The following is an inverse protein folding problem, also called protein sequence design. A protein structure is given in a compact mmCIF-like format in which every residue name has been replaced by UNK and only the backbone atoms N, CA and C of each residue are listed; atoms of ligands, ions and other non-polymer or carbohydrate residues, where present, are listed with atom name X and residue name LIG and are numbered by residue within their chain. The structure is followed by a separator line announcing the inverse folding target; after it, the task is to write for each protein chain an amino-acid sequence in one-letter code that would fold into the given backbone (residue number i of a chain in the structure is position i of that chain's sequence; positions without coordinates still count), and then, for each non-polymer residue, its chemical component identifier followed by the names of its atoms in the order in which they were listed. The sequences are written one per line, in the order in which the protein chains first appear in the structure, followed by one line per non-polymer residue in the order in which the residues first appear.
data_IF_965997213474
#
_entry.id   IF_965997213474
#
_cell.length_a   1.000
_cell.length_b   1.000
_cell.length_c   1.000
_cell.angle_alpha   90.00
_cell.angle_beta   90.00
_cell.angle_gamma   90.00
#
_symmetry.space_group_name_H-M   'P 1'
#
loop_
_entity.id
_entity.type
_entity.pdbx_description
1 polymer ?
#
# COMPACT_ATOMS: atom_id res chain seq x y z
N UNK A 1 0.17 -52.41 -11.14
CA UNK A 1 -0.01 -51.78 -9.10
C UNK A 1 0.41 -50.38 -9.66
N UNK A 2 -0.60 -49.44 -10.23
CA UNK A 2 -0.93 -48.36 -10.31
C UNK A 2 -0.11 -47.12 -9.19
N UNK A 3 0.86 -46.28 -9.40
CA UNK A 3 1.07 -45.57 -8.62
C UNK A 3 -0.08 -44.34 -8.33
N UNK A 4 -1.08 -44.23 -7.25
CA UNK A 4 -1.53 -43.20 -7.01
C UNK A 4 -1.01 -41.70 -6.44
N UNK A 5 -0.35 -40.89 -7.69
CA UNK A 5 -0.35 -39.59 -6.96
C UNK A 5 -1.24 -39.05 -6.21
N UNK A 6 -1.05 -39.06 -4.97
CA UNK A 6 -1.07 -39.01 -3.72
C UNK A 6 -1.81 -36.68 -3.94
N UNK A 7 -2.85 -36.52 -4.06
CA UNK A 7 -3.56 -35.41 -3.91
C UNK A 7 -2.29 -34.67 -2.70
N UNK A 8 -1.46 -34.00 -2.84
CA UNK A 8 -0.56 -33.44 -1.93
C UNK A 8 -1.77 -32.31 -1.56
N UNK A 9 -2.96 -32.20 -0.80
CA UNK A 9 -3.63 -30.48 0.21
C UNK A 9 -1.97 -29.88 -0.03
N UNK A 10 -2.53 -28.86 -0.56
CA UNK A 10 -1.98 -27.40 -0.33
C UNK A 10 -1.63 -27.34 1.46
N UNK A 11 -0.23 -27.32 1.76
CA UNK A 11 -0.83 -27.19 3.41
C UNK A 11 -0.57 -25.74 3.70
N UNK A 12 -2.13 -25.20 4.48
CA UNK A 12 -2.37 -24.14 4.96
C UNK A 12 -1.35 -23.41 6.27
N UNK A 13 -0.35 -24.26 6.40
CA UNK A 13 0.68 -24.65 7.21
C UNK A 13 1.53 -22.81 6.95
N UNK A 14 1.63 -21.61 7.82
CA UNK A 14 2.58 -20.97 7.70
C UNK A 14 3.70 -21.22 7.37
N UNK A 15 4.04 -20.87 6.50
CA UNK A 15 5.67 -21.00 6.07
C UNK A 15 6.80 -19.97 6.64
N UNK A 16 7.40 -20.14 7.45
CA UNK A 16 7.73 -19.28 9.01
C UNK A 16 9.57 -19.14 8.78
N UNK A 17 9.79 -20.26 8.01
CA UNK A 17 11.08 -20.65 7.91
C UNK A 17 11.73 -20.17 6.35
N UNK A 18 11.66 -19.03 5.58
CA UNK A 18 11.54 -18.19 4.47
C UNK A 18 13.41 -17.32 4.51
N UNK A 19 14.03 -17.69 3.38
CA UNK A 19 14.96 -16.41 3.35
C UNK A 19 14.84 -15.22 3.48
N UNK A 20 15.86 -14.26 3.66
CA UNK A 20 15.74 -12.92 3.87
C UNK A 20 16.02 -12.14 2.45
N UNK A 21 15.45 -12.21 1.52
CA UNK A 21 15.18 -11.82 -0.05
C UNK A 21 13.68 -11.34 0.18
N UNK A 22 13.83 -10.07 -1.15
CA UNK A 22 12.02 -9.57 -1.48
C UNK A 22 10.82 -10.77 -1.46
N UNK A 23 11.52 -12.25 -2.49
CA UNK A 23 10.74 -12.75 -2.59
C UNK A 23 10.14 -13.98 -1.53
N UNK A 24 10.81 -14.35 -0.05
CA UNK A 24 10.57 -14.34 1.39
C UNK A 24 9.58 -13.34 1.97
N UNK A 25 9.93 -12.23 2.24
CA UNK A 25 9.38 -11.15 2.62
C UNK A 25 7.81 -11.02 1.99
N UNK A 26 7.65 -10.99 0.22
CA UNK A 26 6.51 -11.17 -0.13
C UNK A 26 5.72 -12.60 0.61
N UNK A 27 6.51 -13.14 0.74
CA UNK A 27 5.39 -14.56 0.79
C UNK A 27 4.94 -14.62 2.31
N UNK A 28 6.03 -14.28 3.53
CA UNK A 28 5.61 -14.07 4.76
C UNK A 28 3.96 -12.60 4.74
N UNK A 29 4.47 -11.39 4.26
CA UNK A 29 3.17 -10.64 4.02
C UNK A 29 2.08 -11.16 3.55
N UNK A 30 2.36 -11.80 2.56
CA UNK A 30 1.13 -12.70 1.92
C UNK A 30 0.15 -13.52 3.11
N UNK A 31 1.04 -14.20 3.36
CA UNK A 31 0.04 -15.09 5.01
C UNK A 31 0.35 -14.11 6.08
N UNK A 32 0.32 -12.92 6.28
CA UNK A 32 0.09 -12.36 7.26
C UNK A 32 1.20 -12.66 8.45
N UNK A 33 2.15 -13.03 8.52
CA UNK A 33 3.11 -13.37 9.06
C UNK A 33 4.24 -12.03 9.35
N UNK A 34 3.28 -11.01 9.65
CA UNK A 34 4.36 -9.42 10.18
C UNK A 34 5.38 -9.19 11.43
N UNK A 35 5.06 -10.43 12.43
CA UNK A 35 5.86 -10.59 13.27
C UNK A 35 7.27 -10.52 13.01
N UNK A 36 7.23 -11.77 11.91
CA UNK A 36 8.81 -12.54 11.84
C UNK A 36 8.77 -11.59 10.76
N UNK A 37 8.08 -10.94 9.92
CA UNK A 37 9.14 -9.94 8.78
C UNK A 37 10.10 -9.17 9.99
N UNK A 38 9.39 -8.33 10.85
CA UNK A 38 9.72 -7.25 12.37
C UNK A 38 11.02 -8.31 13.16
N UNK A 39 10.74 -9.40 13.11
CA UNK A 39 12.16 -9.80 13.36
C UNK A 39 13.34 -10.63 12.54
N UNK A 40 12.60 -10.48 11.23
CA UNK A 40 13.84 -10.47 10.46
C UNK A 40 14.67 -9.39 10.07
N UNK A 41 14.00 -8.06 9.96
CA UNK A 41 14.49 -6.72 10.12
C UNK A 41 15.46 -6.34 11.42
N UNK A 42 15.14 -6.93 12.44
CA UNK A 42 15.94 -6.55 14.19
C UNK A 42 17.71 -6.59 14.05
N UNK A 43 17.73 -5.63 14.37
CA UNK A 43 19.83 -5.67 13.88
C UNK A 43 19.98 -4.97 12.95
N UNK A 44 19.22 -5.26 11.85
CA UNK A 44 19.63 -4.67 10.45
C UNK A 44 19.68 -3.04 10.10
N UNK A 45 20.20 -2.56 9.48
CA UNK A 45 20.52 -1.58 9.08
C UNK A 45 20.21 -1.36 7.92
N UNK A 46 19.08 -0.58 7.21
CA UNK A 46 18.60 -0.81 5.17
C UNK A 46 19.77 -0.18 4.55
N UNK A 47 20.67 0.61 5.18
CA UNK A 47 22.07 1.20 4.37
C UNK A 47 22.73 -0.08 3.66
N UNK A 48 22.68 -1.27 4.77
CA UNK A 48 23.72 -2.18 4.68
C UNK A 48 23.12 -3.00 3.63
N UNK A 49 21.78 -2.86 2.97
CA UNK A 49 21.05 -3.56 1.93
C UNK A 49 21.21 -3.24 0.57
N UNK A 50 20.79 -4.40 -0.62
CA UNK A 50 21.71 -3.65 -2.08
C UNK A 50 20.89 -2.17 -2.25
N UNK A 51 21.50 -1.14 -2.78
CA UNK A 51 20.64 0.38 -2.80
C UNK A 51 19.77 0.06 -3.93
N UNK A 52 19.46 -0.89 -4.94
CA UNK A 52 18.17 -0.92 -5.65
C UNK A 52 17.03 -1.38 -5.14
N UNK A 53 16.94 -2.02 -3.71
CA UNK A 53 16.23 -3.00 -3.34
C UNK A 53 15.33 -2.18 -1.67
N UNK A 54 16.43 -1.34 -1.56
CA UNK A 54 16.42 -0.67 -0.08
C UNK A 54 14.97 -0.04 -0.21
N UNK A 55 14.19 0.53 -1.23
CA UNK A 55 12.79 1.09 -1.16
C UNK A 55 11.71 -0.13 -0.71
N UNK A 56 12.33 -1.37 -1.48
CA UNK A 56 11.36 -2.59 -1.39
C UNK A 56 11.55 -3.32 -0.30
N UNK A 57 12.52 -3.36 0.80
CA UNK A 57 12.59 -3.41 2.27
C UNK A 57 12.52 -2.88 3.11
N UNK A 58 12.52 -1.44 2.98
CA UNK A 58 11.79 0.01 3.76
C UNK A 58 10.21 -0.19 3.75
N UNK A 59 9.35 -0.46 2.57
CA UNK A 59 8.15 -0.51 2.31
C UNK A 59 7.61 -1.85 3.30
N UNK A 60 8.57 -2.96 2.88
CA UNK A 60 8.28 -4.01 4.16
C UNK A 60 8.03 -3.75 5.68
N UNK A 61 9.42 -3.00 5.76
CA UNK A 61 9.71 -3.03 7.02
C UNK A 61 8.65 -2.11 7.60
N UNK A 62 8.02 -0.86 7.65
CA UNK A 62 7.27 -0.11 7.41
C UNK A 62 6.27 -0.61 7.51
N UNK A 63 5.59 -1.64 6.25
CA UNK A 63 4.09 -2.15 6.54
C UNK A 63 4.08 -3.19 7.80
N UNK A 64 5.28 -4.03 8.43
CA UNK A 64 5.15 -4.87 9.20
C UNK A 64 4.99 -3.85 10.69
N UNK A 65 5.57 -3.05 10.52
CA UNK A 65 5.16 -1.70 12.34
C UNK A 65 4.23 -1.45 11.78
N UNK A 66 3.35 -1.04 11.09
CA UNK A 66 1.64 -0.86 10.83
C UNK A 66 1.16 -2.01 11.25
N UNK A 67 1.39 -2.95 10.48
CA UNK A 67 0.61 -4.28 10.84
C UNK A 67 0.95 -4.34 12.19
N UNK A 68 1.59 -4.25 13.01
CA UNK A 68 2.05 -4.65 14.60
C UNK A 68 2.09 -3.78 15.18
N UNK A 69 1.28 -2.27 14.93
CA UNK A 69 0.56 -1.92 15.41
C UNK A 69 1.38 -0.76 15.61
N UNK A 70 2.90 -0.53 15.73
CA UNK A 70 4.22 0.25 15.58
C UNK A 70 4.12 1.08 15.45
N UNK A 71 3.27 2.47 15.29
CA UNK A 71 2.91 3.47 14.51
C UNK A 71 3.75 4.73 14.56
N UNK A 72 4.35 5.24 15.69
CA UNK A 72 5.47 5.82 16.27
C UNK A 72 6.98 5.25 15.47
N UNK A 73 7.19 4.20 15.31
CA UNK A 73 8.42 3.94 14.90
C UNK A 73 8.15 3.61 12.91
N UNK A 74 6.77 3.03 12.57
CA UNK A 74 6.75 3.48 11.45
C UNK A 74 6.49 4.90 10.44
N UNK A 75 6.12 6.01 11.43
CA UNK A 75 6.58 7.15 11.35
C UNK A 75 8.12 7.72 11.32
N UNK A 76 8.86 7.20 12.19
CA UNK A 76 10.14 8.17 12.09
C UNK A 76 10.92 7.58 11.14
N UNK A 77 10.43 6.08 10.82
CA UNK A 77 11.10 5.11 9.19
C UNK A 77 10.95 5.97 8.43
N UNK A 78 9.35 6.47 8.11
CA UNK A 78 9.08 7.24 6.58
C UNK A 78 9.39 8.09 6.41
N UNK A 79 9.44 9.14 7.29
CA UNK A 79 10.37 10.58 7.73
C UNK A 79 11.71 10.33 7.08
N UNK A 80 12.77 9.26 7.71
CA UNK A 80 14.08 8.74 7.33
C UNK A 80 14.26 8.76 6.02
N UNK A 81 12.98 8.24 5.12
CA UNK A 81 13.38 7.79 3.50
C UNK A 81 12.94 9.02 2.99
N UNK A 82 13.02 10.44 3.81
CA UNK A 82 12.34 11.49 2.85
C UNK A 82 11.54 11.58 2.13
N UNK A 83 11.48 12.57 1.34
CA UNK A 83 10.32 13.34 0.77
C UNK A 83 9.39 11.91 -0.22
N UNK A 84 8.16 11.47 -0.01
CA UNK A 84 7.73 10.86 -0.84
C UNK A 84 6.93 11.42 -2.05
N UNK A 85 7.46 12.50 -2.40
CA UNK A 85 6.90 13.30 -3.78
C UNK A 85 8.12 13.39 -4.81
N UNK A 86 8.50 12.34 -5.20
CA UNK A 86 8.94 12.11 -6.38
C UNK A 86 8.23 12.64 -7.38
N UNK A 87 9.34 12.98 -8.49
CA UNK A 87 8.16 13.38 -9.44
C UNK A 87 8.40 12.07 -10.83
N UNK A 88 9.71 11.16 -10.46
CA UNK A 88 10.05 10.12 -11.50
C UNK A 88 8.96 9.09 -10.90
N UNK A 89 8.23 9.31 -10.14
CA UNK A 89 7.69 7.55 -9.71
C UNK A 89 8.50 6.39 -9.07
N UNK A 90 9.64 6.75 -8.72
CA UNK A 90 10.45 5.83 -7.87
C UNK A 90 9.55 5.18 -6.86
N UNK A 91 9.04 6.09 -6.17
CA UNK A 91 8.34 5.79 -4.88
C UNK A 91 7.28 4.56 -5.38
N UNK A 92 6.79 3.48 -4.59
CA UNK A 92 5.68 2.07 -5.03
C UNK A 92 4.61 3.17 -4.35
N UNK A 93 3.71 2.98 -5.07
CA UNK A 93 1.91 3.67 -4.56
C UNK A 93 1.90 3.31 -3.31
N UNK A 94 2.50 1.78 -2.69
CA UNK A 94 1.68 1.54 -1.72
C UNK A 94 2.26 1.91 -0.98
N UNK A 95 3.43 2.47 -0.39
CA UNK A 95 4.51 3.33 0.57
C UNK A 95 3.44 4.50 0.74
N UNK A 96 3.09 5.25 -0.46
CA UNK A 96 2.23 6.80 -0.24
C UNK A 96 1.47 6.30 -0.04
N UNK A 97 0.82 5.87 -0.28
CA UNK A 97 -0.57 4.76 0.82
C UNK A 97 -0.60 4.29 2.43
N UNK A 98 0.71 4.03 2.34
CA UNK A 98 0.54 3.92 3.91
C UNK A 98 1.14 5.15 4.25
N UNK A 99 2.27 5.98 4.04
CA UNK A 99 1.92 7.68 4.56
C UNK A 99 1.09 8.12 4.74
N UNK A 100 -0.18 7.78 4.05
CA UNK A 100 -1.10 8.80 3.77
C UNK A 100 -2.34 8.50 5.00
N UNK A 101 -2.22 7.08 5.16
CA UNK A 101 -3.18 6.27 6.15
C UNK A 101 -2.55 6.04 7.76
N UNK A 102 -1.08 6.24 7.88
CA UNK A 102 -0.34 6.38 9.17
C UNK A 102 -0.73 7.57 9.84
N UNK A 103 -1.14 8.98 9.99
CA UNK A 103 -1.62 10.00 10.48
C UNK A 103 -3.01 9.71 11.38
N UNK A 104 -3.80 8.94 10.67
CA UNK A 104 -4.92 8.10 11.21
C UNK A 104 -4.80 7.26 12.53
N UNK A 105 -3.58 6.62 12.39
CA UNK A 105 -3.40 5.75 13.59
C UNK A 105 -2.77 6.84 14.55
N UNK A 106 -1.99 7.36 14.02
CA UNK A 106 -1.52 8.70 15.49
C UNK A 106 -2.05 9.09 15.52
N UNK A 107 -3.56 9.49 15.79
CA UNK A 107 -4.50 10.75 15.99
C UNK A 107 -4.49 11.96 15.07
N UNK A 108 -4.05 12.21 14.18
CA UNK A 108 -3.76 13.21 13.28
C UNK A 108 -4.45 13.09 12.29
N UNK A 109 -6.30 13.13 12.11
CA UNK A 109 -6.85 13.22 10.99
C UNK A 109 -7.20 14.29 10.09
N UNK A 110 -6.60 15.21 10.84
CA UNK A 110 -6.48 16.88 9.67
C UNK A 110 -5.32 15.79 8.72
N UNK A 111 -3.96 15.63 8.96
CA UNK A 111 -2.48 15.20 8.04
C UNK A 111 -3.16 14.62 7.61
N UNK A 112 -4.20 13.45 7.96
CA UNK A 112 -4.16 12.04 7.34
C UNK A 112 -5.35 12.32 5.60
N UNK A 113 -6.39 12.99 6.66
CA UNK A 113 -7.24 13.90 5.18
C UNK A 113 -6.66 14.14 4.09
N UNK A 114 -5.42 15.29 4.59
CA UNK A 114 -4.56 16.19 3.84
C UNK A 114 -3.98 15.23 2.46
N UNK A 115 -3.33 14.30 3.22
CA UNK A 115 -2.38 12.89 2.77
C UNK A 115 -2.96 12.38 1.63
N UNK A 116 -3.79 11.92 2.07
CA UNK A 116 -5.27 11.44 0.85
C UNK A 116 -5.62 11.53 -0.31
N UNK A 117 -6.42 13.37 0.22
CA UNK A 117 -6.47 14.38 -0.58
C UNK A 117 -5.04 14.62 -1.68
N UNK A 118 -4.57 14.59 -1.31
CA UNK A 118 -2.87 15.01 -1.91
C UNK A 118 -2.78 13.59 -2.63
N UNK A 119 -3.18 12.20 -2.40
CA UNK A 119 -2.50 11.58 -3.44
C UNK A 119 -3.58 11.31 -4.18
N UNK A 120 -4.55 11.10 -3.99
CA UNK A 120 -5.81 10.83 -4.78
C UNK A 120 -5.75 12.07 -5.82
N UNK A 121 -5.66 13.56 -6.04
CA UNK A 121 -5.08 14.54 -7.13
C UNK A 121 -3.95 13.94 -8.04
N UNK A 122 -2.73 13.38 -7.01
CA UNK A 122 -1.69 13.09 -8.00
C UNK A 122 -2.45 11.32 -9.04
N UNK A 123 -2.95 10.83 -8.40
CA UNK A 123 -3.67 9.50 -9.13
C UNK A 123 -4.13 9.79 -10.19
N UNK A 124 -5.25 10.73 -10.00
CA UNK A 124 -5.51 11.64 -11.08
C UNK A 124 -4.98 12.18 -11.98
N UNK A 125 -3.83 13.34 -12.05
CA UNK A 125 -2.94 13.49 -12.66
C UNK A 125 -2.22 12.93 -13.27
N UNK A 126 -1.80 11.98 -12.98
CA UNK A 126 -0.89 10.51 -13.44
C UNK A 126 -1.86 9.78 -14.58
N UNK A 127 -3.34 9.03 -14.16
CA UNK A 127 -4.24 9.21 -15.07
C UNK A 127 -4.62 9.95 -16.56
N UNK A 128 -4.07 11.12 -16.03
CA UNK A 128 -4.54 12.11 -17.21
C UNK A 128 -3.60 12.74 -18.09
N UNK A 129 -2.18 12.27 -17.53
CA UNK A 129 -1.38 12.36 -18.17
C UNK A 129 -0.42 11.50 -19.13
N UNK A 130 -1.11 9.93 -18.62
CA UNK A 130 -0.90 8.69 -19.42
C UNK A 130 -1.19 9.07 -20.85
N UNK A 131 -0.13 8.67 -22.15
CA UNK A 131 0.31 8.65 -23.47
C UNK A 131 -0.85 8.19 -24.18
N UNK A 132 -1.00 8.58 -25.04
CA UNK A 132 -1.81 7.83 -26.25
C UNK A 132 -1.22 6.58 -26.22
N UNK A 133 -1.92 5.02 -26.42
CA UNK A 133 -1.68 3.57 -26.90
C UNK A 133 -0.95 3.47 -25.16
N UNK A 134 -1.43 3.61 -23.98
CA UNK A 134 -0.83 3.33 -22.72
C UNK A 134 -2.10 3.24 -21.78
N UNK A 135 -2.97 1.93 -22.36
CA UNK A 135 -4.34 1.76 -21.58
C UNK A 135 -4.30 1.25 -20.10
N UNK A 136 -3.31 0.36 -20.09
CA UNK A 136 -3.02 -0.86 -19.18
C UNK A 136 -2.15 0.15 -17.65
N UNK A 137 -1.60 1.48 -18.21
CA UNK A 137 -1.21 2.17 -17.08
C UNK A 137 -2.39 3.41 -17.12
N UNK A 138 -2.62 3.99 -17.98
CA UNK A 138 -3.89 4.34 -17.70
C UNK A 138 -5.12 3.78 -16.52
N UNK A 139 -5.50 2.75 -17.00
CA UNK A 139 -6.33 2.17 -16.10
C UNK A 139 -5.52 1.59 -14.48
N UNK A 140 -4.29 1.33 -14.29
CA UNK A 140 -3.96 1.28 -13.10
C UNK A 140 -3.77 2.84 -12.70
N UNK A 141 -3.55 3.63 -13.22
CA UNK A 141 -3.87 4.78 -12.19
C UNK A 141 -5.11 5.31 -11.73
N UNK A 142 -6.27 5.05 -12.78
CA UNK A 142 -7.50 4.86 -12.19
C UNK A 142 -7.96 3.76 -11.24
N UNK A 143 -7.75 3.13 -11.09
CA UNK A 143 -7.50 1.95 -10.29
C UNK A 143 -6.86 2.59 -8.95
N UNK A 144 -5.60 2.94 -8.89
CA UNK A 144 -5.34 3.40 -7.82
C UNK A 144 -5.93 4.57 -7.03
N UNK A 145 -6.57 5.64 -8.23
CA UNK A 145 -7.35 6.72 -7.50
C UNK A 145 -8.74 6.33 -6.70
N UNK A 146 -9.56 5.34 -7.72
CA UNK A 146 -10.25 4.61 -7.03
C UNK A 146 -10.38 4.37 -6.02
N UNK A 147 -9.17 3.62 -5.59
CA UNK A 147 -9.02 3.20 -3.92
C UNK A 147 -8.28 4.06 -3.21
N UNK A 148 -8.17 5.29 -3.66
CA UNK A 148 -7.87 6.49 -2.64
C UNK A 148 -8.81 7.20 -2.35
N UNK A 149 -10.26 7.22 -3.11
CA UNK A 149 -11.22 7.87 -3.31
C UNK A 149 -12.41 7.10 -1.96
N UNK A 150 -12.12 5.36 -2.74
CA UNK A 150 -13.17 4.92 -1.58
C UNK A 150 -12.41 4.57 -0.12
N UNK A 151 -11.12 4.79 0.36
CA UNK A 151 -10.53 4.89 1.39
C UNK A 151 -11.16 6.65 2.13
N UNK A 152 -11.03 7.61 1.27
CA UNK A 152 -11.46 8.74 1.73
C UNK A 152 -13.23 8.70 1.76
N UNK A 153 -14.03 8.07 1.57
CA UNK A 153 -15.01 7.72 1.50
C UNK A 153 -15.19 7.01 3.22
N UNK A 154 -14.24 5.95 3.17
CA UNK A 154 -14.64 5.06 4.20
C UNK A 154 -14.00 6.02 5.65
N UNK A 155 -13.44 7.13 5.36
CA UNK A 155 -12.67 7.75 6.19
C UNK A 155 -13.31 8.97 6.87
N UNK A 156 -14.26 9.36 5.82
CA UNK A 156 -15.18 10.91 6.09
C UNK A 156 -16.65 9.85 6.77
N UNK A 157 -16.88 8.54 6.49
CA UNK A 157 -18.02 7.98 7.28
C UNK A 157 -17.67 7.85 8.82
N UNK A 158 -16.09 6.97 9.15
CA UNK A 158 -15.76 7.13 9.86
C UNK A 158 -15.79 8.63 11.27
N UNK A 159 -15.48 9.53 10.00
CA UNK A 159 -15.81 10.77 10.90
C UNK A 159 -17.24 11.54 10.73
N UNK A 160 -18.30 10.57 10.76
CA UNK A 160 -19.91 11.42 10.45
C UNK A 160 -19.71 12.43 9.73
N UNK A 161 -18.83 12.21 8.38
CA UNK A 161 -19.10 13.42 7.94
C UNK A 161 -19.47 13.14 6.03
N UNK A 162 -20.93 12.48 6.43
CA UNK A 162 -22.09 11.66 5.82
C UNK A 162 -21.63 12.89 4.16
N UNK A 163 -21.61 13.58 4.13
CA UNK A 163 -21.69 14.41 2.71
C UNK A 163 -20.42 14.14 1.99
N UNK A 164 -19.65 14.51 2.80
CA UNK A 164 -18.21 14.55 2.52
C UNK A 164 -18.36 12.78 1.59
N UNK A 165 -18.48 12.05 2.39
CA UNK A 165 -18.51 10.76 2.00
C UNK A 165 -18.83 10.78 0.59
N UNK A 166 -20.72 10.40 0.68
CA UNK A 166 -21.48 10.84 -0.90
C UNK A 166 -20.65 11.30 -1.82
N UNK A 167 -20.14 12.64 -1.54
CA UNK A 167 -19.35 13.05 -2.70
C UNK A 167 -18.55 11.95 -3.18
N UNK A 168 -17.57 11.77 -2.30
CA UNK A 168 -16.67 11.17 -2.69
C UNK A 168 -17.12 9.90 -3.58
N UNK A 169 -18.34 9.11 -3.52
CA UNK A 169 -18.96 8.07 -3.72
C UNK A 169 -19.51 8.24 -5.16
N UNK A 170 -19.80 9.36 -5.20
CA UNK A 170 -20.70 9.90 -6.66
C UNK A 170 -19.11 10.21 -7.62
N UNK A 171 -18.58 10.61 -7.08
CA UNK A 171 -17.09 10.65 -7.79
C UNK A 171 -16.51 9.91 -8.50
N UNK A 172 -17.23 8.37 -7.60
CA UNK A 172 -16.69 7.41 -8.02
C UNK A 172 -17.47 6.71 -8.79
N UNK A 173 -18.84 6.74 -8.80
CA UNK A 173 -20.04 6.59 -9.49
C UNK A 173 -20.09 6.84 -10.72
N UNK A 174 -19.72 7.95 -11.08
CA UNK A 174 -19.80 8.77 -12.36
C UNK A 174 -18.41 8.15 -13.42
N UNK A 175 -17.86 7.19 -13.33
CA UNK A 175 -16.24 7.04 -13.86
C UNK A 175 -16.30 5.56 -13.84
N UNK A 176 -17.29 4.58 -13.74
CA UNK A 176 -16.89 3.37 -14.24
C UNK A 176 -17.02 3.34 -15.77
N UNK A 177 -15.91 2.95 -16.38
CA UNK A 177 -15.80 2.68 -17.76
C UNK A 177 -16.81 1.17 -17.80
N UNK A 178 -17.79 1.71 -18.83
CA UNK A 178 -18.70 0.46 -18.84
C UNK A 178 -20.16 -0.01 -18.13
N UNK A 179 -20.75 0.82 -17.52
CA UNK A 179 -21.61 1.05 -16.93
C UNK A 179 -23.05 1.60 -17.77
N UNK A 180 -24.14 0.91 -18.52
CA UNK A 180 -24.65 1.09 -19.32
C UNK A 180 -25.82 2.44 -18.23
N UNK A 181 -25.60 3.53 -18.78
CA UNK A 181 -27.10 4.12 -18.18
C UNK A 181 -28.28 4.21 -18.45
#
# INVERSE_FOLDING_TARGET
MASRSRWEVPSFRKQTDVQFDLDGLRLLALQGCWREITDKFHGLRIQDLPPEDRLAYSAYSILAMLKTRQYSAAALALEALGGLEDSDGSVPFGLRRVAAELPFCLGDARAGFDALYRLSRRCRREAEHVGSGEDAARALWWRRFEAVGLALANRHLCAREHIAALQWLRVLEGRRPGDPR
#
